data_IF_793014754853
#
_entry.id   IF_793014754853
#
_cell.length_a   1.000
_cell.length_b   1.000
_cell.length_c   1.000
_cell.angle_alpha   90.00
_cell.angle_beta   90.00
_cell.angle_gamma   90.00
#
_symmetry.space_group_name_H-M   'P 1'
#
loop_
_entity.id
_entity.type
_entity.pdbx_description
1 polymer ?
#
# COMPACT_ATOMS: atom_id res chain seq x y z
N UNK A 1 5.03 -23.25 13.70
CA UNK A 1 5.18 -22.47 14.91
C UNK A 1 4.52 -22.02 15.64
N UNK A 2 4.01 -21.88 16.90
CA UNK A 2 3.35 -20.93 17.98
C UNK A 2 4.24 -20.54 18.86
N UNK A 3 4.27 -19.17 19.50
CA UNK A 3 3.96 -18.56 20.82
C UNK A 3 2.95 -18.13 21.01
N UNK A 4 2.59 -18.35 22.45
CA UNK A 4 1.10 -17.98 23.11
C UNK A 4 1.36 -17.67 24.39
N UNK A 5 1.05 -16.44 24.57
CA UNK A 5 1.52 -15.63 25.70
C UNK A 5 2.74 -15.75 26.61
N UNK A 6 3.60 -15.06 25.38
CA UNK A 6 4.70 -15.06 25.82
C UNK A 6 5.60 -13.91 25.06
N UNK A 7 6.38 -13.45 25.92
CA UNK A 7 7.64 -12.24 25.76
C UNK A 7 8.71 -12.87 25.75
N UNK A 8 9.36 -13.20 23.80
CA UNK A 8 10.69 -13.23 23.72
C UNK A 8 11.47 -12.46 23.37
N UNK A 9 12.99 -12.57 23.59
CA UNK A 9 13.59 -11.73 23.39
C UNK A 9 15.04 -12.84 23.11
N UNK A 10 15.56 -12.61 21.89
CA UNK A 10 16.37 -13.12 20.98
C UNK A 10 17.43 -12.25 21.05
N UNK A 11 18.82 -12.91 21.80
CA UNK A 11 19.90 -12.12 21.60
C UNK A 11 20.74 -12.38 20.22
N UNK A 12 20.25 -13.29 19.24
CA UNK A 12 20.56 -13.23 17.82
C UNK A 12 19.97 -13.43 16.84
N UNK A 13 19.90 -13.58 15.38
CA UNK A 13 19.04 -13.93 14.54
C UNK A 13 17.91 -14.62 14.74
N UNK A 14 17.13 -14.84 14.25
CA UNK A 14 15.70 -15.47 13.95
C UNK A 14 15.13 -15.42 12.78
N UNK A 15 14.99 -17.06 12.27
CA UNK A 15 15.20 -17.34 11.01
C UNK A 15 14.40 -18.83 11.27
N UNK A 16 12.52 -18.48 10.86
CA UNK A 16 11.36 -19.35 11.48
C UNK A 16 11.50 -20.09 9.83
N UNK A 17 11.29 -20.71 9.32
CA UNK A 17 11.22 -21.85 8.39
C UNK A 17 10.48 -22.87 8.09
N UNK A 18 9.54 -22.84 6.91
CA UNK A 18 9.06 -24.42 7.01
C UNK A 18 8.64 -24.35 5.04
N UNK A 19 8.81 -25.70 4.89
CA UNK A 19 8.89 -26.14 3.93
C UNK A 19 7.12 -26.48 3.19
N UNK A 20 5.98 -26.87 3.77
CA UNK A 20 4.76 -26.73 3.25
C UNK A 20 3.98 -26.88 4.25
N UNK A 21 2.54 -26.05 3.91
CA UNK A 21 1.38 -25.92 4.77
C UNK A 21 1.99 -24.88 6.43
N UNK A 22 3.28 -24.72 6.58
CA UNK A 22 3.70 -23.77 7.04
C UNK A 22 2.86 -23.20 8.08
N UNK A 23 2.55 -23.12 9.22
CA UNK A 23 2.30 -21.91 9.97
C UNK A 23 2.63 -20.95 11.33
N UNK A 24 2.72 -19.55 10.87
CA UNK A 24 3.52 -19.36 11.89
C UNK A 24 2.38 -18.43 12.91
N UNK A 25 2.30 -18.76 13.98
CA UNK A 25 1.44 -18.08 14.99
C UNK A 25 1.75 -17.35 15.60
N UNK A 26 1.76 -16.26 16.79
CA UNK A 26 1.72 -15.30 17.29
C UNK A 26 0.40 -15.45 18.00
N UNK A 27 0.39 -15.48 19.32
CA UNK A 27 -1.05 -14.90 19.94
C UNK A 27 -0.66 -14.24 21.25
N UNK A 28 -0.83 -12.95 21.58
CA UNK A 28 -0.71 -12.22 23.27
C UNK A 28 0.71 -12.72 23.44
N UNK A 29 1.45 -13.01 21.81
CA UNK A 29 3.08 -12.61 22.14
C UNK A 29 3.79 -11.38 21.67
N UNK A 30 4.98 -11.62 21.90
CA UNK A 30 5.58 -10.43 21.79
C UNK A 30 7.23 -10.78 21.57
N UNK A 31 7.72 -10.98 19.92
CA UNK A 31 8.64 -11.72 19.56
C UNK A 31 9.65 -10.74 19.13
N UNK A 32 11.30 -10.50 20.09
CA UNK A 32 11.88 -9.46 19.60
C UNK A 32 13.44 -10.15 19.01
N UNK A 33 14.19 -9.76 17.87
CA UNK A 33 15.20 -10.30 17.69
C UNK A 33 15.84 -9.30 16.98
N UNK A 34 17.40 -9.22 16.95
CA UNK A 34 18.21 -7.94 15.81
C UNK A 34 17.99 -8.06 14.44
N UNK A 35 17.91 -9.30 14.22
CA UNK A 35 16.89 -9.97 12.53
C UNK A 35 15.99 -10.60 12.27
N UNK A 36 14.60 -10.57 12.13
CA UNK A 36 13.92 -11.89 11.69
C UNK A 36 13.05 -12.19 10.57
N UNK A 37 13.51 -13.21 10.03
CA UNK A 37 13.51 -13.86 8.95
C UNK A 37 12.27 -15.01 9.06
N UNK A 38 11.09 -14.71 8.39
CA UNK A 38 9.82 -16.09 8.33
C UNK A 38 9.88 -16.09 7.06
N UNK A 39 10.42 -17.48 6.69
CA UNK A 39 10.26 -18.21 5.37
C UNK A 39 9.17 -19.11 5.09
N UNK A 40 8.33 -18.89 4.92
CA UNK A 40 7.36 -20.28 4.54
C UNK A 40 6.55 -20.81 3.11
N UNK A 41 8.14 -20.98 2.41
CA UNK A 41 7.43 -20.80 0.99
C UNK A 41 7.05 -22.21 0.51
N UNK A 42 6.19 -22.77 1.41
CA UNK A 42 5.10 -24.15 1.27
C UNK A 42 3.56 -23.64 0.76
N UNK A 43 2.76 -24.22 -0.10
CA UNK A 43 1.66 -24.22 -0.13
C UNK A 43 1.11 -23.82 0.62
N UNK A 44 -0.24 -23.09 1.26
CA UNK A 44 -1.42 -23.22 2.25
C UNK A 44 -0.05 -22.53 3.11
N UNK A 45 0.26 -21.52 3.39
CA UNK A 45 1.39 -21.17 4.38
C UNK A 45 0.54 -19.97 5.17
N UNK A 46 0.56 -20.08 6.51
CA UNK A 46 -0.11 -19.01 7.47
C UNK A 46 0.62 -18.35 8.36
N UNK A 47 0.34 -17.08 8.38
CA UNK A 47 0.81 -16.42 9.32
C UNK A 47 -0.05 -15.70 10.04
N UNK A 48 -0.12 -15.71 11.75
CA UNK A 48 -1.45 -15.26 12.31
C UNK A 48 -0.41 -14.19 13.56
N UNK A 49 -1.25 -13.02 13.08
CA UNK A 49 -0.86 -12.28 14.96
C UNK A 49 -1.93 -11.69 15.36
N UNK A 50 -2.38 -12.48 16.78
CA UNK A 50 -3.44 -12.27 17.37
C UNK A 50 -2.97 -11.41 18.46
N UNK A 51 -3.39 -10.34 18.80
CA UNK A 51 -2.74 -9.55 19.76
C UNK A 51 -0.87 -9.64 19.84
N UNK A 52 -0.83 -9.03 18.95
CA UNK A 52 0.84 -9.98 18.82
C UNK A 52 1.78 -8.52 18.54
N UNK A 53 3.17 -8.68 18.89
CA UNK A 53 4.13 -7.86 18.06
C UNK A 53 5.41 -8.75 17.49
N UNK A 54 5.60 -8.48 16.08
CA UNK A 54 7.05 -8.70 15.61
C UNK A 54 7.44 -7.64 15.37
N UNK A 55 9.38 -7.84 16.31
CA UNK A 55 10.38 -6.92 16.09
C UNK A 55 11.48 -7.13 15.47
N UNK A 56 12.19 -6.47 14.42
CA UNK A 56 13.55 -6.91 14.72
C UNK A 56 14.13 -5.29 15.09
N UNK A 57 15.13 -5.65 16.29
CA UNK A 57 15.78 -4.52 16.76
C UNK A 57 16.82 -3.72 15.87
N UNK A 58 17.77 -4.20 15.11
CA UNK A 58 18.55 -3.87 14.62
C UNK A 58 18.49 -3.86 13.29
N UNK A 59 17.74 -4.78 12.24
CA UNK A 59 18.06 -4.94 10.91
C UNK A 59 16.64 -5.15 10.27
N UNK A 60 16.54 -6.12 9.13
CA UNK A 60 15.33 -5.97 8.59
C UNK A 60 14.59 -7.04 9.31
N UNK A 61 13.02 -6.81 8.95
CA UNK A 61 11.93 -7.86 9.34
C UNK A 61 11.85 -8.75 7.62
N UNK A 62 11.78 -9.40 7.33
CA UNK A 62 11.58 -10.14 5.84
C UNK A 62 10.12 -11.51 6.40
N UNK A 63 9.21 -11.00 5.33
CA UNK A 63 8.36 -12.02 5.07
C UNK A 63 8.25 -12.95 4.00
N UNK A 64 8.53 -14.15 3.36
CA UNK A 64 8.34 -14.76 2.38
C UNK A 64 7.09 -15.93 2.70
N UNK A 65 6.53 -15.85 1.94
CA UNK A 65 5.33 -16.92 1.68
C UNK A 65 5.32 -17.35 0.53
N UNK A 66 5.13 -19.13 0.39
CA UNK A 66 4.24 -19.17 -0.58
C UNK A 66 3.41 -19.23 -1.66
N UNK A 67 2.85 -20.38 -2.21
CA UNK A 67 1.36 -20.25 -3.07
C UNK A 67 0.27 -20.28 -1.99
N UNK A 68 -0.74 -19.66 -2.44
CA UNK A 68 -1.90 -20.07 -1.43
C UNK A 68 -1.46 -19.32 0.18
N UNK A 69 -0.91 -18.37 -0.16
CA UNK A 69 -0.69 -17.61 1.49
C UNK A 69 -1.73 -17.00 2.02
N UNK A 70 -1.69 -16.88 3.61
CA UNK A 70 -2.79 -16.02 4.27
C UNK A 70 -2.01 -15.37 5.47
N UNK A 71 -2.29 -13.85 5.57
CA UNK A 71 -1.40 -13.11 6.24
C UNK A 71 -2.03 -12.16 6.81
N UNK A 72 -2.60 -12.59 8.14
CA UNK A 72 -3.80 -11.81 9.35
C UNK A 72 -2.55 -11.22 10.69
N UNK A 73 -2.95 -9.79 10.36
CA UNK A 73 -2.58 -9.22 12.02
C UNK A 73 -3.94 -8.16 12.53
N UNK A 74 -4.04 -8.62 13.55
CA UNK A 74 -5.52 -7.94 13.91
C UNK A 74 -5.35 -7.05 15.20
N UNK A 75 -4.27 -7.08 16.33
CA UNK A 75 -4.53 -6.40 17.49
C UNK A 75 -2.95 -6.58 17.81
N UNK A 76 -2.39 -5.31 18.03
CA UNK A 76 -0.70 -4.83 19.03
C UNK A 76 -0.70 -5.70 19.86
N UNK A 77 -0.22 -6.67 20.73
CA UNK A 77 0.87 -6.65 21.92
C UNK A 77 0.32 -5.76 23.30
N UNK A 78 -0.23 -5.91 24.00
CA UNK A 78 0.01 -4.48 25.16
C UNK A 78 0.95 -3.75 25.61
N UNK A 79 0.85 -2.80 25.99
CA UNK A 79 2.09 -1.90 26.39
C UNK A 79 2.75 -1.30 24.39
N UNK A 80 2.88 -1.97 23.07
CA UNK A 80 3.49 -2.00 22.77
C UNK A 80 2.56 -1.30 21.67
N UNK A 81 3.44 -0.25 20.67
CA UNK A 81 2.82 0.47 19.53
C UNK A 81 2.71 -0.10 18.03
N UNK A 82 3.19 -0.85 17.75
CA UNK A 82 3.30 -1.45 16.20
C UNK A 82 3.18 -3.17 16.78
N UNK A 83 2.18 -3.51 15.59
CA UNK A 83 2.29 -4.88 15.24
C UNK A 83 3.42 -5.22 14.54
N UNK A 84 3.84 -4.69 14.11
CA UNK A 84 5.34 -5.15 12.76
C UNK A 84 6.14 -4.12 13.09
N UNK A 85 7.53 -3.94 13.67
CA UNK A 85 8.59 -2.96 13.58
C UNK A 85 10.28 -3.86 12.97
N UNK A 86 10.13 -2.97 12.00
CA UNK A 86 11.77 -3.10 11.62
C UNK A 86 12.36 -1.83 11.86
N UNK A 87 13.61 -1.80 12.49
CA UNK A 87 14.60 -0.89 12.73
C UNK A 87 15.38 -0.63 11.01
N UNK A 88 15.40 -1.32 10.43
CA UNK A 88 15.76 -1.16 8.55
C UNK A 88 14.28 -0.98 7.40
N UNK A 89 14.05 -2.28 6.83
CA UNK A 89 13.11 -2.35 5.68
C UNK A 89 12.23 -3.59 6.60
N UNK A 90 10.89 -3.70 5.97
CA UNK A 90 10.02 -4.53 6.36
C UNK A 90 9.53 -4.84 4.93
N UNK A 91 9.60 -6.39 4.71
CA UNK A 91 9.54 -6.96 3.47
C UNK A 91 8.67 -8.11 3.54
N UNK A 92 7.13 -8.11 2.89
CA UNK A 92 6.45 -8.78 2.49
C UNK A 92 6.65 -9.72 0.86
N UNK A 93 6.63 -10.89 0.94
CA UNK A 93 6.75 -11.24 -0.25
C UNK A 93 5.89 -12.47 -0.25
N UNK A 94 4.87 -12.49 -1.15
CA UNK A 94 4.01 -13.87 -1.55
C UNK A 94 3.82 -14.11 -2.56
N UNK A 95 4.02 -15.32 -2.81
CA UNK A 95 3.51 -16.74 -4.14
C UNK A 95 1.75 -16.28 -5.18
N UNK A 96 1.51 -17.51 -5.43
CA UNK A 96 0.50 -17.37 -6.85
C UNK A 96 -0.66 -16.67 -5.65
N UNK A 97 -1.17 -17.29 -4.95
CA UNK A 97 -2.74 -16.62 -4.60
C UNK A 97 -2.02 -16.31 -2.55
N UNK A 98 -2.18 -14.94 -2.37
CA UNK A 98 -2.36 -14.40 -1.25
C UNK A 98 -3.32 -13.26 -1.21
N UNK A 99 -3.65 -13.48 0.35
CA UNK A 99 -4.78 -13.16 1.27
C UNK A 99 -4.19 -12.36 2.25
N UNK A 100 -4.47 -11.10 2.83
CA UNK A 100 -3.82 -10.44 3.39
C UNK A 100 -4.66 -9.42 4.29
N UNK A 101 -4.83 -9.46 5.52
CA UNK A 101 -5.84 -8.46 6.55
C UNK A 101 -4.86 -7.91 7.38
N UNK A 102 -4.82 -6.37 7.80
CA UNK A 102 -4.46 -5.59 8.96
C UNK A 102 -5.99 -4.69 9.15
N UNK A 103 -6.06 -5.18 10.66
CA UNK A 103 -7.10 -4.37 10.90
C UNK A 103 -6.38 -3.86 12.33
N UNK A 104 -6.31 -2.30 12.07
CA UNK A 104 -6.10 -1.56 13.76
C UNK A 104 -4.98 -1.50 14.19
N UNK A 105 -4.28 -2.02 13.35
CA UNK A 105 -2.44 -2.00 13.49
C UNK A 105 -1.62 -0.50 13.34
N UNK A 106 -0.35 -0.61 13.75
CA UNK A 106 1.06 0.01 12.96
C UNK A 106 1.61 -0.66 12.80
N UNK A 107 2.87 -0.34 11.86
CA UNK A 107 3.29 -0.94 10.59
C UNK A 107 4.36 0.18 10.41
N UNK A 108 6.00 -0.55 11.23
CA UNK A 108 7.03 0.08 11.03
C UNK A 108 8.37 -0.45 10.10
N UNK A 109 8.69 0.53 9.47
CA UNK A 109 9.72 -0.17 8.46
C UNK A 109 10.83 1.21 8.46
N UNK A 110 11.49 1.32 9.03
CA UNK A 110 12.11 2.93 8.84
C UNK A 110 12.64 3.29 7.66
N UNK A 111 13.77 2.15 7.07
CA UNK A 111 14.20 2.59 5.80
C UNK A 111 13.32 2.24 4.62
N UNK A 112 12.21 1.46 5.02
CA UNK A 112 11.40 1.08 3.55
C UNK A 112 9.90 0.00 4.05
N UNK A 113 8.91 0.27 3.67
CA UNK A 113 8.16 -0.93 3.98
C UNK A 113 7.48 -1.67 2.66
N UNK A 114 7.79 -2.47 2.03
CA UNK A 114 7.62 -3.46 0.62
C UNK A 114 6.93 -4.74 0.85
N UNK A 115 5.68 -4.50 -0.07
CA UNK A 115 4.89 -5.78 -0.08
C UNK A 115 4.95 -5.89 -1.81
N UNK A 116 6.43 -7.06 -1.80
CA UNK A 116 5.86 -8.04 -3.48
C UNK A 116 4.67 -8.79 -3.59
N UNK A 117 3.83 -8.42 -3.93
CA UNK A 117 2.55 -9.38 -3.92
C UNK A 117 2.95 -10.12 -5.55
N UNK A 118 3.07 -11.93 -6.15
CA UNK A 118 3.07 -11.57 -7.32
C UNK A 118 2.60 -13.06 -7.29
N UNK A 119 1.47 -13.44 -8.71
CA UNK A 119 0.41 -14.36 -8.56
C UNK A 119 -0.65 -14.20 -9.66
N UNK A 120 -1.52 -15.16 -9.35
CA UNK A 120 -2.90 -15.02 -10.21
C UNK A 120 -3.58 -14.02 -9.29
N UNK A 121 -3.67 -14.26 -8.06
CA UNK A 121 -4.71 -13.29 -7.13
C UNK A 121 -3.82 -12.89 -5.82
N UNK A 122 -4.12 -11.49 -6.04
CA UNK A 122 -3.55 -10.96 -4.84
C UNK A 122 -4.50 -10.16 -4.00
N UNK A 123 -5.15 -10.07 -2.72
CA UNK A 123 -6.14 -9.23 -1.85
C UNK A 123 -5.09 -9.03 -0.74
N UNK A 124 -4.49 -7.59 -0.46
CA UNK A 124 -4.08 -7.09 0.43
C UNK A 124 -5.44 -6.07 1.07
N UNK A 125 -5.78 -5.90 2.54
CA UNK A 125 -6.66 -5.35 2.72
C UNK A 125 -5.94 -4.62 4.26
N UNK A 126 -6.22 -3.59 3.97
CA UNK A 126 -5.69 -2.25 5.47
C UNK A 126 -7.06 -1.42 5.94
N UNK A 127 -7.75 -2.22 7.18
CA UNK A 127 -9.00 -1.29 7.58
C UNK A 127 -8.85 -0.84 8.84
N UNK A 128 -10.11 0.06 9.42
CA UNK A 128 -9.79 0.08 10.39
C UNK A 128 -8.88 0.93 11.27
N UNK A 129 -8.25 1.81 10.71
CA UNK A 129 -7.56 2.90 11.50
C UNK A 129 -5.87 2.60 11.69
N UNK A 130 -5.60 1.81 10.77
CA UNK A 130 -4.14 1.32 10.58
C UNK A 130 -3.24 2.43 10.26
N UNK A 131 -1.92 2.29 10.78
CA UNK A 131 -0.53 3.30 10.32
C UNK A 131 0.29 2.53 9.54
N UNK A 132 0.77 2.46 8.67
CA UNK A 132 2.22 2.54 8.18
C UNK A 132 3.34 4.01 8.46
N UNK A 133 4.28 3.34 9.00
CA UNK A 133 5.43 4.11 8.78
C UNK A 133 6.63 3.92 8.36
N UNK A 134 7.07 4.28 7.27
CA UNK A 134 8.55 4.58 6.58
C UNK A 134 9.22 5.58 6.72
N UNK A 135 9.76 5.89 8.09
CA UNK A 135 10.02 7.31 8.58
C UNK A 135 11.21 7.97 7.63
N UNK A 136 12.20 6.97 7.13
CA UNK A 136 13.14 7.78 6.62
C UNK A 136 13.50 6.98 4.72
N UNK A 137 11.95 6.31 4.20
CA UNK A 137 12.82 5.37 3.57
C UNK A 137 11.23 5.41 2.35
N UNK A 138 10.64 3.94 1.68
CA UNK A 138 9.64 4.43 0.22
C UNK A 138 8.58 3.20 1.34
N UNK A 139 7.34 3.54 1.32
CA UNK A 139 6.51 2.51 1.02
C UNK A 139 5.94 2.17 -0.11
N UNK A 140 6.10 0.83 -0.90
CA UNK A 140 5.74 -0.07 -1.73
C UNK A 140 4.85 -1.05 -1.90
N UNK A 141 3.86 -0.76 -2.47
CA UNK A 141 2.84 -2.24 -2.33
C UNK A 141 2.99 -2.42 -4.35
N UNK A 142 3.54 -3.89 -4.58
CA UNK A 142 4.12 -3.99 -5.97
C UNK A 142 3.17 -5.32 -6.04
N UNK A 143 2.01 -5.29 -6.85
CA UNK A 143 1.30 -6.35 -7.16
C UNK A 143 1.43 -6.84 -8.60
N UNK A 144 1.58 -7.93 -9.40
CA UNK A 144 1.54 -8.31 -10.48
C UNK A 144 0.90 -9.41 -10.88
N UNK A 145 0.05 -10.08 -11.23
CA UNK A 145 -0.97 -11.23 -11.39
C UNK A 145 -2.12 -10.76 -11.88
N UNK A 146 -2.95 -11.69 -12.39
CA UNK A 146 -4.21 -11.50 -13.44
C UNK A 146 -5.42 -11.07 -13.07
N UNK A 147 -5.54 -11.10 -11.35
CA UNK A 147 -6.04 -10.25 -10.47
C UNK A 147 -5.61 -9.96 -9.55
N UNK A 148 -5.75 -8.79 -9.20
CA UNK A 148 -5.14 -7.89 -7.78
C UNK A 148 -6.23 -7.00 -7.10
N UNK A 149 -6.58 -7.01 -5.84
CA UNK A 149 -7.58 -6.42 -4.94
C UNK A 149 -6.37 -5.67 -4.21
N UNK A 150 -6.40 -4.42 -4.36
CA UNK A 150 -5.84 -3.60 -3.32
C UNK A 150 -6.95 -2.56 -1.86
N UNK A 151 -7.17 -3.09 -1.13
CA UNK A 151 -8.40 -2.17 0.03
C UNK A 151 -7.74 -1.46 0.92
N UNK A 152 -7.74 -0.34 0.99
CA UNK A 152 -6.35 0.15 2.01
C UNK A 152 -8.09 1.48 2.59
N UNK A 153 -8.71 1.45 3.77
CA UNK A 153 -9.77 2.21 4.45
C UNK A 153 -9.18 2.71 5.88
N UNK A 154 -9.51 3.95 5.45
CA UNK A 154 -9.21 4.54 7.08
C UNK A 154 -7.76 4.45 7.62
N UNK A 155 -6.75 4.59 6.85
CA UNK A 155 -5.42 4.26 7.19
C UNK A 155 -4.53 5.35 6.43
N UNK A 156 -3.46 5.89 7.74
CA UNK A 156 -2.16 6.67 7.23
C UNK A 156 -1.15 6.24 6.99
N UNK A 157 -0.17 6.24 5.72
CA UNK A 157 0.47 5.85 5.08
C UNK A 157 1.70 7.57 4.70
N UNK A 158 2.81 7.16 5.35
CA UNK A 158 3.74 7.84 6.07
C UNK A 158 4.89 7.59 5.72
N UNK A 159 5.66 8.35 4.46
CA UNK A 159 6.86 7.90 4.12
C UNK A 159 8.05 8.97 4.05
N UNK A 160 9.28 8.74 4.16
CA UNK A 160 10.36 9.55 4.00
C UNK A 160 10.72 10.13 2.24
N UNK A 161 11.12 8.93 1.47
CA UNK A 161 11.19 9.04 0.49
C UNK A 161 10.08 9.44 -0.67
N UNK A 162 9.71 7.98 -0.97
CA UNK A 162 8.20 7.45 -1.69
C UNK A 162 7.09 7.15 -1.88
N UNK A 163 6.33 7.30 -1.92
CA UNK A 163 5.05 6.24 -2.15
C UNK A 163 4.48 5.50 -3.62
N UNK A 164 4.76 4.34 -3.30
CA UNK A 164 4.15 3.70 -4.77
C UNK A 164 3.26 2.60 -4.55
N UNK A 165 2.07 2.46 -5.11
CA UNK A 165 1.25 1.49 -5.58
C UNK A 165 1.33 1.09 -7.05
N UNK A 166 1.85 -0.32 -7.44
CA UNK A 166 1.57 -0.42 -8.91
C UNK A 166 1.70 -2.21 -8.68
N UNK A 167 0.09 -2.44 -9.03
CA UNK A 167 -0.66 -3.34 -9.64
C UNK A 167 -0.54 -3.57 -10.60
N UNK A 168 0.21 -4.23 -11.26
CA UNK A 168 0.33 -4.74 -13.06
C UNK A 168 -0.56 -6.76 -13.97
N UNK A 169 -1.18 -6.27 -14.57
CA UNK A 169 -2.07 -7.65 -15.11
C UNK A 169 -3.27 -7.22 -15.25
N UNK A 170 -4.15 -7.98 -15.40
CA UNK A 170 -5.10 -7.84 -16.65
C UNK A 170 -6.96 -7.19 -15.55
N UNK A 171 -6.98 -7.37 -14.36
CA UNK A 171 -7.81 -7.04 -13.55
C UNK A 171 -7.85 -6.78 -12.49
N UNK A 172 -7.13 -5.51 -12.53
CA UNK A 172 -6.05 -5.37 -10.94
C UNK A 172 -7.23 -3.85 -10.46
N UNK A 173 -7.62 -3.95 -9.67
CA UNK A 173 -8.12 -2.69 -8.67
C UNK A 173 -7.49 -2.03 -7.01
N UNK A 174 -7.58 -1.21 -7.00
CA UNK A 174 -6.71 -0.07 -5.68
C UNK A 174 -8.45 0.49 -5.79
N UNK A 175 -8.38 0.65 -4.27
CA UNK A 175 -9.49 1.01 -3.55
C UNK A 175 -8.82 1.80 -2.45
N UNK A 176 -9.29 2.96 -2.29
CA UNK A 176 -8.43 3.67 -0.79
C UNK A 176 -9.51 4.45 -0.62
N UNK A 177 -10.12 4.40 0.57
CA UNK A 177 -11.04 4.99 1.34
C UNK A 177 -10.80 5.86 2.48
N UNK A 178 -11.04 6.96 2.82
CA UNK A 178 -10.78 7.83 4.38
C UNK A 178 -9.60 7.65 4.55
N UNK A 179 -8.44 7.98 3.95
CA UNK A 179 -6.71 7.61 3.93
C UNK A 179 -5.90 8.75 3.55
N UNK A 180 -5.04 9.22 4.32
CA UNK A 180 -3.82 9.92 4.13
C UNK A 180 -3.30 9.36 4.00
N UNK A 181 -2.38 10.00 2.73
CA UNK A 181 -0.73 10.10 2.19
C UNK A 181 0.13 11.15 1.89
N UNK A 182 1.36 10.75 2.74
CA UNK A 182 2.14 11.79 2.40
C UNK A 182 3.29 11.57 3.24
N UNK A 183 4.09 12.58 3.02
CA UNK A 183 5.33 12.88 4.31
C UNK A 183 5.30 12.36 5.41
N UNK A 184 6.37 11.74 6.04
CA UNK A 184 6.48 11.62 7.41
C UNK A 184 6.95 13.03 8.25
N UNK A 185 8.45 13.55 7.52
CA UNK A 185 8.60 14.77 8.30
C UNK A 185 8.01 16.21 7.66
N UNK A 186 7.07 16.18 7.03
CA UNK A 186 6.21 17.45 6.79
C UNK A 186 6.99 18.32 5.23
N UNK A 187 7.91 17.81 4.86
CA UNK A 187 8.67 18.31 3.87
C UNK A 187 8.11 17.72 2.47
N UNK A 188 8.33 18.57 1.48
CA UNK A 188 7.74 18.15 -0.01
C UNK A 188 8.86 17.77 -0.92
N UNK A 189 9.49 16.65 -0.16
CA UNK A 189 10.75 16.03 -0.51
C UNK A 189 10.34 14.83 -1.83
N UNK A 190 9.55 13.96 -1.33
CA UNK A 190 8.69 12.88 -1.79
C UNK A 190 7.30 12.77 -2.82
N UNK A 191 7.55 11.47 -4.03
CA UNK A 191 6.45 11.78 -4.51
C UNK A 191 5.46 10.16 -4.29
N UNK A 192 4.13 10.52 -4.94
CA UNK A 192 3.28 9.61 -4.80
C UNK A 192 2.95 9.28 -6.23
N UNK A 193 3.02 7.76 -6.47
CA UNK A 193 2.35 7.13 -7.79
C UNK A 193 1.50 5.86 -7.11
N UNK A 194 0.55 5.87 -7.65
CA UNK A 194 -0.85 5.24 -7.76
C UNK A 194 -1.13 4.25 -9.34
N UNK A 195 -0.72 3.57 -9.50
CA UNK A 195 -1.18 2.89 -10.86
C UNK A 195 -1.57 1.24 -10.42
N UNK A 196 -3.25 1.15 -11.61
CA UNK A 196 -3.79 -0.11 -11.48
C UNK A 196 -3.63 -0.37 -13.44
N UNK A 197 -2.95 -1.89 -13.56
CA UNK A 197 -2.85 -2.11 -14.85
C UNK A 197 -1.57 -1.45 -15.68
N UNK A 198 -1.03 -2.44 -16.89
CA UNK A 198 -0.55 -1.37 -17.93
C UNK A 198 -1.17 -1.43 -18.93
N UNK A 199 -0.18 -1.89 -20.02
CA UNK A 199 -0.64 -1.52 -21.08
C UNK A 199 -1.71 -2.05 -21.66
N UNK A 200 -1.55 -3.15 -20.92
CA UNK A 200 -2.62 -4.27 -21.86
C UNK A 200 -4.23 -4.60 -21.06
N UNK A 201 -4.12 -3.70 -20.16
CA UNK A 201 -5.41 -4.29 -18.72
C UNK A 201 -6.57 -3.40 -18.61
N UNK A 202 -7.20 -4.01 -17.68
CA UNK A 202 -8.32 -3.33 -17.42
C UNK A 202 -8.18 -2.92 -15.55
N UNK A 203 -7.27 -2.14 -15.46
CA UNK A 203 -7.22 -1.49 -14.30
C UNK A 203 -8.00 -0.48 -13.73
N UNK A 204 -8.12 -0.22 -12.28
CA UNK A 204 -9.26 0.40 -11.57
C UNK A 204 -8.53 1.02 -10.50
N UNK A 205 -8.65 2.74 -10.53
CA UNK A 205 -8.77 3.10 -9.32
C UNK A 205 -9.96 3.58 -8.52
N UNK A 206 -10.33 3.59 -7.63
CA UNK A 206 -11.03 4.16 -7.03
C UNK A 206 -10.56 4.82 -5.68
N UNK A 207 -10.83 5.92 -5.44
CA UNK A 207 -10.46 6.70 -4.49
C UNK A 207 -11.41 7.59 -3.85
N UNK A 208 -12.10 7.52 -2.56
CA UNK A 208 -13.05 8.36 -1.88
C UNK A 208 -12.47 9.10 -0.55
N UNK A 209 -12.74 10.12 -0.16
CA UNK A 209 -11.94 11.18 0.87
C UNK A 209 -10.83 10.62 1.37
N UNK A 210 -9.93 10.55 0.28
CA UNK A 210 -8.00 10.17 0.53
C UNK A 210 -7.55 11.60 0.41
N UNK A 211 -7.22 11.57 1.24
CA UNK A 211 -5.54 13.32 1.72
C UNK A 211 -4.56 12.53 1.53
N UNK A 212 -4.48 13.56 -0.08
CA UNK A 212 -2.68 13.14 -0.69
C UNK A 212 -2.20 14.21 0.25
N UNK A 213 -1.24 14.48 0.89
CA UNK A 213 -0.27 15.77 1.69
C UNK A 213 1.15 16.12 1.12
N UNK A 214 0.93 17.19 0.72
CA UNK A 214 3.07 17.51 1.07
C UNK A 214 3.42 16.50 0.05
N UNK A 215 3.14 15.89 -0.93
CA UNK A 215 4.15 15.01 -1.89
C UNK A 215 5.01 16.27 -3.09
N UNK A 216 6.09 16.00 -3.38
CA UNK A 216 6.71 16.88 -4.25
C UNK A 216 5.70 16.72 -5.59
N UNK A 217 5.45 15.42 -6.03
CA UNK A 217 4.51 15.14 -7.12
C UNK A 217 3.44 14.05 -6.64
N UNK A 218 2.70 13.97 -7.46
CA UNK A 218 1.60 12.65 -7.30
C UNK A 218 1.06 12.52 -8.71
N UNK A 219 0.97 11.18 -9.00
CA UNK A 219 0.59 10.38 -10.15
C UNK A 219 -0.44 9.58 -9.89
N UNK A 220 -1.89 9.63 -10.44
CA UNK A 220 -3.00 8.60 -9.90
C UNK A 220 -3.29 8.17 -11.21
N UNK A 221 -3.51 6.85 -11.58
CA UNK A 221 -3.61 6.25 -13.01
C UNK A 221 -3.95 5.13 -12.97
N UNK A 222 -5.17 4.80 -14.02
CA UNK A 222 -5.53 3.33 -14.53
C UNK A 222 -5.34 2.75 -15.83
N UNK A 223 -4.65 2.05 -16.19
CA UNK A 223 -4.49 1.56 -17.84
C UNK A 223 -4.02 2.63 -18.80
N UNK A 224 -3.23 3.11 -18.57
CA UNK A 224 -2.71 4.57 -19.31
C UNK A 224 -2.66 4.55 -21.13
N UNK A 225 -2.92 3.35 -21.08
CA UNK A 225 -2.69 2.63 -22.82
C UNK A 225 -3.64 2.40 -23.50
N UNK A 226 -4.78 1.45 -22.79
CA UNK A 226 -6.12 0.67 -23.29
C UNK A 226 -7.52 1.52 -22.52
N UNK A 227 -8.53 1.69 -23.84
CA UNK A 227 -9.69 2.06 -23.73
C UNK A 227 -10.44 1.97 -22.53
N UNK A 228 -10.17 1.06 -21.49
CA UNK A 228 -10.85 0.57 -20.26
C UNK A 228 -10.50 0.86 -18.89
N UNK A 229 -9.34 1.47 -18.59
CA UNK A 229 -9.20 1.79 -17.86
C UNK A 229 -10.37 2.76 -17.13
N UNK A 230 -10.93 2.66 -15.92
CA UNK A 230 -11.24 3.19 -14.84
C UNK A 230 -10.38 4.04 -13.63
N UNK A 231 -10.49 5.52 -13.69
CA UNK A 231 -9.96 6.39 -12.64
C UNK A 231 -11.31 7.24 -12.25
N UNK A 232 -11.54 6.41 -10.35
CA UNK A 232 -13.01 7.68 -9.71
C UNK A 232 -11.80 8.17 -8.47
N UNK A 233 -11.65 9.57 -8.48
CA UNK A 233 -11.55 10.61 -7.24
C UNK A 233 -12.70 11.10 -7.03
N UNK A 234 -13.05 10.99 -5.82
CA UNK A 234 -14.53 11.47 -5.20
C UNK A 234 -13.87 12.42 -3.88
N UNK A 235 -14.66 13.80 -3.31
CA UNK A 235 -14.40 13.96 -1.91
C UNK A 235 -12.85 14.11 -1.36
N UNK A 236 -11.94 14.24 -2.47
CA UNK A 236 -10.50 14.04 -1.92
C UNK A 236 -10.25 15.75 -1.44
N UNK A 237 -9.11 15.32 -1.02
CA UNK A 237 -7.79 16.73 -0.52
C UNK A 237 -6.74 16.21 -1.15
N UNK A 238 -5.85 16.98 -2.09
CA UNK A 238 -5.09 16.87 -2.61
C UNK A 238 -4.14 18.63 -2.33
N UNK A 239 -3.05 18.40 -1.26
CA UNK A 239 -2.02 19.40 -1.87
C UNK A 239 -0.47 18.69 -1.37
N UNK A 240 -0.50 19.39 -2.77
CA UNK A 240 0.97 18.73 -4.24
C UNK A 240 1.62 19.94 -4.17
N UNK A 241 2.98 20.13 -3.92
CA UNK A 241 4.34 20.91 -3.68
C UNK A 241 4.79 21.21 -5.96
N UNK A 242 4.22 20.21 -6.12
CA UNK A 242 4.67 20.13 -7.77
C UNK A 242 3.67 19.47 -8.44
N UNK A 243 3.57 18.82 -9.51
CA UNK A 243 2.55 18.44 -9.92
C UNK A 243 1.75 17.16 -10.08
N UNK A 244 0.80 17.59 -10.13
CA UNK A 244 -0.54 16.48 -10.27
C UNK A 244 -0.91 16.11 -11.28
N UNK A 245 -1.24 14.25 -11.70
CA UNK A 245 -2.02 14.25 -12.62
C UNK A 245 -3.10 13.09 -12.06
N UNK A 246 -4.26 12.97 -12.88
CA UNK A 246 -5.00 12.16 -13.08
C UNK A 246 -5.50 11.76 -14.09
N UNK A 247 -4.77 10.43 -14.15
CA UNK A 247 -5.12 9.43 -16.06
C UNK A 247 -5.31 8.03 -15.83
N UNK A 248 -6.68 8.43 -16.28
CA UNK A 248 -7.50 6.65 -16.86
C UNK A 248 -7.62 7.18 -18.26
N UNK A 249 -7.95 6.20 -18.77
CA UNK A 249 -7.44 5.55 -20.31
C UNK A 249 -9.11 4.95 -21.11
N UNK A 250 -10.02 5.12 -20.32
CA UNK A 250 -11.40 4.82 -20.61
C UNK A 250 -12.69 5.41 -20.12
N UNK A 251 -12.49 5.63 -18.31
CA UNK A 251 -12.93 6.82 -17.74
C UNK A 251 -12.12 7.26 -16.53
N UNK A 252 -12.30 8.68 -16.69
CA UNK A 252 -11.50 9.28 -15.83
C UNK A 252 -12.49 10.28 -15.22
N UNK A 253 -12.82 10.27 -13.59
CA UNK A 253 -13.94 11.49 -13.08
C UNK A 253 -13.22 11.66 -11.94
N UNK A 254 -12.98 13.42 -11.82
CA UNK A 254 -12.38 13.58 -10.72
C UNK A 254 -13.33 14.84 -10.10
N UNK A 255 -14.36 14.37 -9.37
CA UNK A 255 -15.32 15.06 -8.49
C UNK A 255 -15.58 15.78 -7.01
N UNK A 256 -16.02 16.78 -6.26
CA UNK A 256 -16.34 16.96 -4.85
C UNK A 256 -14.70 17.27 -4.60
N UNK A 257 -13.65 17.48 -5.26
CA UNK A 257 -12.34 17.64 -4.64
C UNK A 257 -11.83 18.84 -4.08
N UNK A 258 -10.96 19.05 -2.76
CA UNK A 258 -10.16 20.05 -2.81
C UNK A 258 -8.88 19.52 -3.26
N UNK A 259 -7.79 20.84 -4.29
CA UNK A 259 -7.29 20.30 -4.81
C UNK A 259 -6.20 21.75 -5.07
N UNK A 260 -4.96 21.59 -4.25
CA UNK A 260 -4.37 22.56 -4.13
C UNK A 260 -2.52 22.26 -5.21
N UNK A 261 -2.21 23.15 -5.85
CA UNK A 261 -1.17 22.86 -6.30
C UNK A 261 -0.42 23.80 -7.05
N UNK A 262 0.67 24.13 -6.57
CA UNK A 262 1.51 25.51 -7.30
C UNK A 262 1.84 25.13 -8.80
N UNK A 263 2.30 23.79 -8.94
CA UNK A 263 2.39 22.91 -10.38
C UNK A 263 1.16 22.81 -11.20
N UNK A 264 1.24 22.19 -11.79
CA UNK A 264 0.05 21.55 -13.00
C UNK A 264 -0.86 20.60 -12.09
N UNK A 265 -1.45 20.63 -12.54
CA UNK A 265 -2.85 19.40 -12.34
C UNK A 265 -3.25 19.52 -13.50
N UNK A 266 -3.50 17.94 -13.80
CA UNK A 266 -3.89 17.15 -14.95
C UNK A 266 -4.85 16.70 -14.96
N UNK A 267 -6.05 16.55 -15.31
CA UNK A 267 -7.16 15.47 -15.19
C UNK A 267 -7.64 15.27 -16.62
N UNK A 268 -7.16 14.22 -17.15
CA UNK A 268 -7.14 13.68 -18.37
C UNK A 268 -7.58 12.13 -18.87
N UNK A 269 -8.13 11.73 -20.07
CA UNK A 269 -7.95 10.28 -20.38
C UNK A 269 -6.91 9.95 -21.62
N UNK A 270 -6.40 9.28 -21.67
CA UNK A 270 -4.98 8.91 -22.50
C UNK A 270 -5.40 8.69 -23.99
N UNK A 271 -6.56 7.44 -24.27
CA UNK A 271 -6.45 6.51 -25.08
C UNK A 271 -8.24 6.14 -25.54
N UNK A 272 -8.90 7.53 -25.40
CA UNK A 272 -10.37 8.04 -25.27
C UNK A 272 -11.45 7.22 -24.19
N UNK A 273 -12.59 8.04 -25.13
CA UNK A 273 -13.99 7.77 -23.31
C UNK A 273 -13.99 8.82 -23.13
N UNK A 274 -14.84 8.86 -21.46
CA UNK A 274 -15.21 10.19 -20.92
C UNK A 274 -14.41 10.57 -20.10
N UNK A 275 -13.69 11.89 -19.76
CA UNK A 275 -13.63 12.48 -18.41
C UNK A 275 -14.54 13.69 -17.72
N UNK A 276 -14.38 13.70 -17.07
CA UNK A 276 -15.14 14.50 -16.19
C UNK A 276 -14.55 14.77 -14.67
N UNK A 277 -14.66 16.50 -14.61
CA UNK A 277 -14.13 17.35 -13.76
C UNK A 277 -15.50 18.34 -13.14
N UNK A 278 -16.03 17.50 -11.90
CA UNK A 278 -16.67 18.70 -11.61
C UNK A 278 -17.00 18.89 -10.03
N UNK A 279 -17.23 20.03 -9.97
CA UNK A 279 -17.70 20.60 -8.59
C UNK A 279 -16.03 19.93 -7.69
N UNK A 280 -15.28 20.88 -8.73
CA UNK A 280 -13.84 20.80 -7.81
C UNK A 280 -13.61 22.09 -7.34
N UNK A 281 -12.52 22.38 -5.59
CA UNK A 281 -11.87 23.74 -5.95
C UNK A 281 -10.53 23.50 -6.27
N UNK A 282 -10.13 24.22 -7.04
CA UNK A 282 -8.55 24.38 -7.66
C UNK A 282 -7.94 25.35 -7.31
N UNK A 283 -6.73 25.08 -6.85
CA UNK A 283 -5.74 26.47 -7.09
C UNK A 283 -4.16 25.76 -7.33
N UNK A 284 -4.43 26.16 -8.77
CA UNK A 284 -3.03 26.14 -9.69
C UNK A 284 -3.27 26.64 -10.97
N UNK A 285 -2.01 27.07 -11.41
CA UNK A 285 -2.21 27.13 -13.08
C UNK A 285 -2.35 25.80 -13.61
N UNK A 286 -3.87 25.27 -13.99
CA UNK A 286 -5.01 24.64 -14.16
C UNK A 286 -4.48 24.51 -15.68
N UNK A 287 -3.61 23.22 -16.13
CA UNK A 287 -3.18 23.16 -17.49
C UNK A 287 -4.53 22.35 -17.97
N UNK A 288 -4.83 21.56 -17.54
CA UNK A 288 -5.99 20.91 -18.33
C UNK A 288 -6.58 19.87 -17.35
N UNK A 289 -8.17 20.30 -17.44
CA UNK A 289 -9.12 19.69 -17.33
C UNK A 289 -10.09 18.93 -18.09
N UNK A 290 -9.85 18.17 -18.86
CA UNK A 290 -10.11 17.37 -19.94
C UNK A 290 -10.50 18.42 -21.31
N UNK A 291 -10.27 18.35 -22.36
CA UNK A 291 -9.77 17.08 -23.39
C UNK A 291 -7.97 17.33 -24.04
N UNK A 292 -7.27 16.33 -24.73
CA UNK A 292 -7.77 16.05 -26.14
C UNK A 292 -8.32 14.55 -26.17
N UNK A 293 -9.66 14.19 -26.99
CA UNK A 293 -9.61 13.69 -28.01
C UNK A 293 -10.33 14.65 -28.68
#
# INVERSE_FOLDING_TARGET
MLFDSAAVNFSGPVNIQSRARGAFKLLKSLVSAPVCTVDLRGAGSEILFAESTLRATAGPLAVALGDEAKFEIGKVFSGQTDALSATDKLTVAAGRKFVAGLLGVNVRGNAGIHFNLTGDEVSLKSLDGNTFSAAQGSIQINGSGSKSLLEIADTQLLFGQSFGITLSGNENTIKLNKSTIGPSSGTASAGITISAGTIDDNGKVEASEVTLRRARFATIGASRSHGSGLLKWEKGTASIAGNLSFEGSGFTEVKDSSITSPGTIRIANTTGGSCSGASNSLSAPVLQICPPF
#
